data_IF_471006198704
#
_entry.id   IF_471006198704
#
_cell.length_a   1.000
_cell.length_b   1.000
_cell.length_c   1.000
_cell.angle_alpha   90.00
_cell.angle_beta   90.00
_cell.angle_gamma   90.00
#
_symmetry.space_group_name_H-M   'P 1'
#
loop_
_entity.id
_entity.type
_entity.pdbx_description
1 polymer ?
#
# COMPACT_ATOMS: atom_id res chain seq x y z
N UNK A 1 23.12 34.42 -14.53
CA UNK A 1 22.23 33.94 -15.32
C UNK A 1 22.29 32.53 -14.77
N UNK A 2 22.16 31.97 -13.24
CA UNK A 2 22.61 30.76 -12.99
C UNK A 2 21.49 30.07 -12.28
N UNK A 3 20.44 30.84 -12.05
CA UNK A 3 19.40 29.97 -11.11
C UNK A 3 18.51 28.97 -11.94
N UNK A 4 18.68 29.10 -13.61
CA UNK A 4 17.27 28.84 -14.38
C UNK A 4 18.31 27.13 -14.93
N UNK A 5 19.07 26.94 -14.33
CA UNK A 5 20.05 26.21 -15.00
C UNK A 5 19.91 24.84 -13.92
N UNK A 6 20.25 24.82 -12.38
CA UNK A 6 19.84 24.01 -11.38
C UNK A 6 18.42 23.44 -11.31
N UNK A 7 17.17 24.36 -11.60
CA UNK A 7 15.97 23.86 -11.87
C UNK A 7 16.08 22.58 -13.20
N UNK A 8 16.94 23.30 -14.30
CA UNK A 8 16.96 22.13 -15.56
C UNK A 8 17.42 20.70 -15.21
N UNK A 9 18.66 20.81 -14.42
CA UNK A 9 19.46 19.51 -14.50
C UNK A 9 18.85 18.72 -12.86
N UNK A 10 18.10 19.42 -12.28
CA UNK A 10 16.88 18.63 -11.26
C UNK A 10 15.95 17.42 -11.87
N UNK A 11 15.37 17.95 -13.37
CA UNK A 11 14.51 16.94 -14.15
C UNK A 11 15.53 16.05 -14.71
N UNK A 12 16.49 16.01 -15.12
CA UNK A 12 17.56 15.18 -15.85
C UNK A 12 17.85 14.00 -14.77
N UNK A 13 18.18 14.08 -13.65
CA UNK A 13 18.56 13.18 -13.05
C UNK A 13 17.70 12.51 -11.98
N UNK A 14 15.86 12.43 -12.49
CA UNK A 14 14.83 11.64 -12.28
C UNK A 14 15.07 11.18 -13.42
N UNK A 15 15.09 11.59 -14.61
CA UNK A 15 15.26 10.62 -15.88
C UNK A 15 15.73 9.82 -16.00
N UNK A 16 17.34 9.70 -15.59
CA UNK A 16 18.65 9.02 -15.80
C UNK A 16 18.22 8.22 -14.50
N UNK A 17 17.78 8.75 -13.58
CA UNK A 17 17.32 7.44 -12.19
C UNK A 17 16.23 6.35 -12.75
N UNK A 18 15.37 6.91 -13.68
CA UNK A 18 14.36 6.14 -14.40
C UNK A 18 14.73 5.51 -15.42
N UNK A 19 15.69 5.83 -16.05
CA UNK A 19 16.09 5.12 -17.54
C UNK A 19 17.39 4.11 -16.66
N UNK A 20 17.75 4.23 -15.48
CA UNK A 20 19.07 3.28 -14.85
C UNK A 20 18.73 1.37 -14.88
N UNK A 21 19.71 1.01 -15.17
CA UNK A 21 19.79 -0.42 -15.11
C UNK A 21 19.32 -1.27 -14.15
N UNK A 22 18.94 -0.29 -12.22
CA UNK A 22 19.12 -0.57 -11.50
C UNK A 22 17.71 -0.53 -11.30
N UNK A 23 16.97 0.18 -12.10
CA UNK A 23 15.15 0.10 -12.13
C UNK A 23 14.73 -1.13 -12.63
N UNK A 24 13.51 -2.13 -11.98
CA UNK A 24 12.79 -3.20 -12.60
C UNK A 24 12.15 -2.49 -13.60
N UNK A 25 12.40 -4.18 -14.67
CA UNK A 25 12.33 -4.40 -15.70
C UNK A 25 10.56 -3.87 -16.08
N UNK A 26 10.53 -3.51 -17.47
CA UNK A 26 9.03 -2.67 -17.73
C UNK A 26 7.94 -3.85 -17.65
N UNK A 27 8.32 -4.91 -17.98
CA UNK A 27 7.65 -6.36 -17.70
C UNK A 27 6.99 -6.48 -16.25
N UNK A 28 7.97 -5.99 -15.01
CA UNK A 28 7.70 -6.54 -13.68
C UNK A 28 6.61 -5.22 -13.21
N UNK A 29 7.42 -4.22 -13.76
CA UNK A 29 6.23 -2.77 -13.68
C UNK A 29 4.79 -3.21 -13.96
N UNK A 30 4.29 -3.44 -15.01
CA UNK A 30 3.34 -3.67 -15.47
C UNK A 30 2.78 -4.82 -15.04
N UNK A 31 2.94 -5.88 -14.73
CA UNK A 31 2.61 -7.07 -14.02
C UNK A 31 2.25 -6.35 -12.47
N UNK A 32 2.97 -5.78 -11.84
CA UNK A 32 2.75 -4.71 -10.60
C UNK A 32 1.75 -3.81 -10.71
N UNK A 33 0.89 -3.35 -11.81
CA UNK A 33 0.50 -2.01 -12.17
C UNK A 33 -0.95 -2.47 -11.48
N UNK A 34 -1.78 -3.66 -11.75
CA UNK A 34 -2.96 -3.86 -11.04
C UNK A 34 -3.31 -4.88 -10.06
N UNK A 35 -2.40 -5.27 -9.63
CA UNK A 35 -2.51 -5.66 -8.18
C UNK A 35 -2.07 -4.86 -6.95
N UNK A 36 -1.15 -3.67 -7.44
CA UNK A 36 -0.74 -2.43 -6.98
C UNK A 36 -2.11 -1.43 -6.59
N UNK A 37 -2.90 -1.53 -7.76
CA UNK A 37 -3.61 -0.22 -7.59
C UNK A 37 -4.88 -1.01 -7.03
N UNK A 38 -5.01 -2.45 -6.92
CA UNK A 38 -6.36 -3.44 -6.16
C UNK A 38 -5.93 -2.84 -4.86
N UNK A 39 -4.70 -3.59 -4.15
CA UNK A 39 -4.57 -3.08 -2.85
C UNK A 39 -4.18 -1.83 -2.28
N UNK A 40 -3.65 -1.08 -3.04
CA UNK A 40 -3.91 0.09 -2.68
C UNK A 40 -4.81 0.87 -2.65
N UNK A 41 -6.35 0.38 -3.40
CA UNK A 41 -7.98 0.91 -3.41
C UNK A 41 -8.42 0.76 -1.95
N UNK A 42 -8.23 -0.64 -1.92
CA UNK A 42 -8.37 -1.31 -0.89
C UNK A 42 -8.22 -0.80 0.50
N UNK A 43 -6.79 -0.52 0.39
CA UNK A 43 -6.28 0.15 1.85
C UNK A 43 -7.01 1.53 2.45
N UNK A 44 -7.17 1.90 1.09
CA UNK A 44 -7.64 3.63 0.68
C UNK A 44 -9.02 4.28 0.99
N UNK A 45 -9.82 3.06 0.65
CA UNK A 45 -11.59 2.40 1.13
C UNK A 45 -11.36 2.27 2.34
N UNK A 46 -10.71 1.10 3.20
CA UNK A 46 -10.68 0.88 4.63
C UNK A 46 -10.09 2.14 5.20
N UNK A 47 -9.15 2.60 4.69
CA UNK A 47 -8.53 4.12 6.08
C UNK A 47 -9.58 4.74 5.78
N UNK A 48 -10.54 5.25 4.77
CA UNK A 48 -11.85 5.87 4.78
C UNK A 48 -13.16 5.70 5.64
N UNK A 49 -13.06 4.28 5.36
CA UNK A 49 -14.50 3.66 6.22
C UNK A 49 -13.84 4.04 8.12
N UNK A 50 -13.00 3.69 8.27
CA UNK A 50 -12.00 3.78 9.84
C UNK A 50 -12.30 5.47 9.84
N UNK A 51 -11.71 6.61 9.27
CA UNK A 51 -12.05 7.81 9.33
C UNK A 51 -13.47 8.22 9.48
N UNK A 52 -14.15 7.89 8.58
CA UNK A 52 -15.51 8.26 8.67
C UNK A 52 -16.23 7.65 10.09
N UNK A 53 -15.85 6.68 10.47
CA UNK A 53 -16.28 6.50 12.00
C UNK A 53 -16.35 6.79 13.33
N UNK A 54 -14.64 7.72 12.90
CA UNK A 54 -14.41 8.11 13.79
C UNK A 54 -15.33 9.66 14.21
N UNK A 55 -14.98 10.06 12.49
CA UNK A 55 -15.82 11.94 12.51
C UNK A 55 -17.90 11.61 12.65
N UNK A 56 -18.15 10.56 12.91
CA UNK A 56 -19.28 9.93 12.69
C UNK A 56 -19.42 9.54 14.00
N UNK A 57 -18.66 9.69 15.18
CA UNK A 57 -18.74 8.79 16.69
C UNK A 57 -19.69 7.48 16.40
N UNK A 58 -19.46 6.76 15.51
CA UNK A 58 -19.86 5.39 15.50
C UNK A 58 -19.21 4.32 15.28
N UNK A 59 -19.16 2.98 16.09
CA UNK A 59 -18.45 2.07 15.99
C UNK A 59 -17.69 1.85 14.71
N UNK A 60 -16.63 1.41 14.78
CA UNK A 60 -16.32 0.50 13.03
C UNK A 60 -16.72 -0.58 13.29
N UNK A 61 -17.65 -1.64 12.48
CA UNK A 61 -17.52 -2.89 12.28
C UNK A 61 -16.93 -3.79 12.45
N UNK A 62 -15.56 -3.52 13.34
CA UNK A 62 -13.81 -3.96 13.43
C UNK A 62 -13.64 -5.31 12.96
N UNK A 63 -14.16 -6.25 13.55
CA UNK A 63 -14.20 -7.56 13.75
C UNK A 63 -14.96 -8.40 12.49
N UNK A 64 -16.07 -7.31 12.11
CA UNK A 64 -17.41 -7.98 11.07
C UNK A 64 -16.73 -7.85 9.50
N UNK A 65 -15.97 -6.82 9.92
CA UNK A 65 -15.62 -6.08 7.95
C UNK A 65 -14.34 -5.56 7.89
N UNK A 66 -14.05 -5.16 9.17
CA UNK A 66 -12.33 -4.54 8.53
C UNK A 66 -11.31 -5.59 8.38
N UNK A 67 -11.26 -6.45 10.12
CA UNK A 67 -10.67 -7.28 10.02
C UNK A 67 -10.08 -8.74 8.94
N UNK A 68 -11.53 -9.24 8.50
CA UNK A 68 -11.65 -9.99 7.24
C UNK A 68 -10.94 -9.00 6.00
N UNK A 69 -11.40 -7.72 5.75
CA UNK A 69 -10.49 -7.38 4.24
C UNK A 69 -9.06 -6.91 4.74
N UNK A 70 -8.62 -6.61 5.86
CA UNK A 70 -7.32 -6.97 5.98
C UNK A 70 -6.54 -7.79 6.14
N UNK A 71 -7.16 -8.70 6.20
CA UNK A 71 -6.82 -10.52 6.38
C UNK A 71 -6.63 -10.93 4.80
N UNK A 72 -7.37 -10.70 3.97
CA UNK A 72 -7.87 -10.86 2.63
C UNK A 72 -6.66 -10.00 1.95
N UNK A 73 -6.38 -9.16 2.24
CA UNK A 73 -4.86 -7.95 1.61
C UNK A 73 -4.04 -8.72 1.42
N UNK A 74 -3.89 -9.30 3.03
CA UNK A 74 -2.61 -10.17 3.52
C UNK A 74 -2.17 -11.35 2.33
N UNK A 75 -3.61 -12.26 2.37
CA UNK A 75 -3.16 -13.21 1.58
C UNK A 75 -2.98 -13.14 0.05
N UNK A 76 -3.67 -11.61 -0.31
CA UNK A 76 -3.66 -11.51 -1.81
C UNK A 76 -1.84 -10.80 -2.11
N UNK A 77 -1.35 -10.26 -1.03
CA UNK A 77 -0.09 -10.01 -0.78
C UNK A 77 1.34 -10.77 -1.05
N UNK A 78 0.37 -12.09 0.01
CA UNK A 78 1.23 -12.98 -0.03
C UNK A 78 1.17 -14.07 -1.43
N UNK A 79 0.07 -14.11 -2.38
CA UNK A 79 0.15 -15.00 -3.45
C UNK A 79 1.21 -13.86 -4.68
N UNK A 80 1.21 -12.86 -4.54
CA UNK A 80 2.07 -12.12 -5.12
C UNK A 80 3.55 -12.24 -5.31
N UNK A 81 4.33 -12.64 -4.30
CA UNK A 81 5.31 -13.47 -3.82
C UNK A 81 5.17 -15.17 -4.19
N UNK A 82 4.69 -15.51 -4.17
CA UNK A 82 4.50 -17.11 -4.48
C UNK A 82 3.66 -17.02 -6.55
N UNK A 83 3.10 -15.74 -6.71
CA UNK A 83 3.04 -16.42 -8.06
C UNK A 83 4.22 -16.44 -9.11
N UNK A 84 3.79 -17.31 -10.13
CA UNK A 84 4.59 -17.67 -11.47
C UNK A 84 3.98 -16.94 -12.56
N UNK A 85 3.33 -15.57 -12.37
CA UNK A 85 2.83 -14.69 -13.33
C UNK A 85 4.13 -14.16 -13.99
N UNK A 86 4.88 -14.05 -12.76
CA UNK A 86 6.77 -13.42 -13.84
C UNK A 86 7.50 -14.17 -14.07
N UNK A 87 7.52 -13.94 -15.19
CA UNK A 87 8.76 -14.97 -15.94
C UNK A 87 9.65 -14.69 -15.89
N UNK A 88 10.82 -15.30 -16.14
CA UNK A 88 12.33 -15.21 -15.86
C UNK A 88 12.28 -14.09 -15.43
N UNK A 89 12.88 -13.90 -13.74
CA UNK A 89 13.11 -12.88 -12.94
C UNK A 89 14.64 -12.53 -12.39
N UNK A 90 15.12 -11.42 -13.14
CA UNK A 90 16.09 -11.00 -12.46
C UNK A 90 16.72 -10.63 -11.27
N UNK A 91 17.56 -10.98 -10.27
CA UNK A 91 17.38 -10.66 -9.05
C UNK A 91 17.36 -9.32 -8.55
N UNK A 92 17.70 -8.41 -9.13
CA UNK A 92 17.10 -6.35 -9.26
C UNK A 92 15.53 -7.27 -9.05
N UNK A 93 14.85 -7.42 -10.26
CA UNK A 93 13.39 -7.60 -9.97
C UNK A 93 12.71 -8.61 -9.03
N UNK A 94 13.04 -9.34 -8.31
CA UNK A 94 12.94 -10.11 -7.26
C UNK A 94 12.93 -8.99 -6.19
N UNK A 95 13.93 -8.41 -5.51
CA UNK A 95 14.35 -7.69 -4.62
C UNK A 95 13.61 -6.58 -5.09
N UNK A 96 13.16 -6.35 -6.38
CA UNK A 96 12.21 -4.80 -5.77
C UNK A 96 11.25 -5.10 -5.81
N UNK A 97 10.60 -6.32 -5.96
CA UNK A 97 8.56 -7.05 -6.07
C UNK A 97 8.99 -7.11 -4.52
N UNK A 98 10.16 -7.88 -3.75
CA UNK A 98 9.98 -8.32 -2.34
C UNK A 98 9.79 -7.15 -1.57
N UNK A 99 10.62 -6.51 -1.58
CA UNK A 99 10.80 -5.02 -0.84
C UNK A 99 9.35 -4.21 -1.33
N UNK A 100 8.74 -4.15 -2.32
CA UNK A 100 7.57 -3.09 -2.41
C UNK A 100 6.23 -4.16 -1.90
N UNK A 101 6.16 -5.44 -1.82
CA UNK A 101 4.99 -6.56 -0.94
C UNK A 101 5.52 -6.49 0.41
N UNK A 102 6.52 -6.26 0.64
CA UNK A 102 6.69 -5.55 2.43
C UNK A 102 6.42 -4.67 2.89
N UNK A 103 6.61 -3.51 1.55
CA UNK A 103 5.89 -2.13 2.39
C UNK A 103 4.22 -1.92 2.63
N UNK A 104 3.96 -2.56 1.18
CA UNK A 104 2.50 -3.00 1.43
C UNK A 104 1.80 -3.30 2.45
N UNK A 105 2.78 -5.09 2.81
CA UNK A 105 2.08 -5.37 4.21
C UNK A 105 2.26 -4.92 5.40
N UNK A 106 3.42 -4.57 5.65
CA UNK A 106 4.03 -3.11 6.70
C UNK A 106 2.25 -2.37 6.71
N UNK A 107 2.13 -1.86 5.72
CA UNK A 107 1.11 -0.58 5.50
C UNK A 107 -0.15 -1.39 6.19
N UNK A 108 -0.62 -2.94 5.50
CA UNK A 108 -1.70 -3.41 6.29
C UNK A 108 -1.51 -3.32 7.67
N UNK A 109 -0.66 -3.97 8.31
CA UNK A 109 -0.32 -4.12 9.39
C UNK A 109 -0.83 -2.77 10.47
N UNK A 110 0.13 -1.77 9.92
CA UNK A 110 -0.74 -0.40 11.03
C UNK A 110 -1.98 0.12 10.40
N UNK A 111 -2.31 -0.33 9.32
CA UNK A 111 -4.56 0.24 9.19
C UNK A 111 -4.56 -1.42 10.40
N UNK A 112 -4.14 -2.55 10.27
CA UNK A 112 -4.65 -3.28 11.18
C UNK A 112 -4.96 -2.94 13.40
N UNK A 113 -3.46 -1.93 13.58
CA UNK A 113 -3.09 -1.40 14.68
C UNK A 113 -4.21 -0.31 15.04
N UNK A 114 -4.25 0.35 13.54
CA UNK A 114 -5.02 1.73 13.42
C UNK A 114 -6.54 1.06 13.78
N UNK A 115 -7.06 -0.02 13.68
CA UNK A 115 -8.26 -0.65 13.59
C UNK A 115 -8.77 -1.05 15.11
N UNK A 116 -7.63 -1.33 15.47
CA UNK A 116 -7.61 -1.87 16.85
C UNK A 116 -7.96 -0.62 17.90
N UNK A 117 -7.16 0.45 17.80
CA UNK A 117 -6.72 1.68 18.89
C UNK A 117 -8.38 2.47 18.35
N UNK A 118 -9.04 2.45 17.57
CA UNK A 118 -10.36 3.49 17.43
C UNK A 118 -11.50 2.64 17.48
N UNK A 119 -11.32 0.93 17.54
CA UNK A 119 -11.93 0.20 18.26
C UNK A 119 -12.27 0.81 20.12
N UNK A 120 -11.36 0.95 20.45
CA UNK A 120 -10.90 0.96 21.76
C UNK A 120 -11.11 2.48 22.49
N UNK A 121 -10.94 3.46 21.14
CA UNK A 121 -11.31 4.28 21.64
C UNK A 121 -12.60 4.66 21.51
N UNK A 122 -13.41 4.31 20.66
CA UNK A 122 -14.85 4.12 20.50
C UNK A 122 -15.70 3.40 21.65
N UNK A 123 -14.64 2.44 22.63
CA UNK A 123 -15.35 1.92 23.60
C UNK A 123 -14.96 2.83 24.70
N UNK A 124 -14.42 3.81 25.07
CA UNK A 124 -14.00 4.58 26.37
C UNK A 124 -14.93 6.08 25.74
N UNK A 125 -14.73 6.70 24.33
CA UNK A 125 -15.89 7.32 24.02
C UNK A 125 -17.34 7.37 24.32
N UNK A 126 -17.67 6.06 24.06
CA UNK A 126 -19.42 5.72 24.31
C UNK A 126 -19.56 6.02 22.56
N UNK A 127 -18.81 5.54 21.92
CA UNK A 127 -19.05 6.09 20.35
C UNK A 127 -20.82 5.04 20.05
N UNK A 128 -21.27 5.65 18.93
CA UNK A 128 -23.22 4.76 18.79
C UNK A 128 -22.56 3.24 18.19
N UNK A 129 -22.83 2.56 19.04
CA UNK A 129 -23.03 1.07 18.37
C UNK A 129 -23.99 1.49 17.41
N UNK A 130 -23.87 0.96 16.18
CA UNK A 130 -25.02 1.66 14.36
C UNK A 130 -26.01 0.27 14.98
#
# INVERSE_FOLDING_TARGET
>A
MSHWQFLRNGNHGMETCLQSPRQPSSSVRQSMKEPSKAIGLSLALTLRELGESVMKMRRSQQEAVIMPKLKSMRLELNSIISSSKFGPLENVDVLAISSFVFLLMEMVEKVEELAKVLEELGELADFRTK
#
